data_IF_335569838496
#
_entry.id   IF_335569838496
#
_cell.length_a   1.000
_cell.length_b   1.000
_cell.length_c   1.000
_cell.angle_alpha   90.00
_cell.angle_beta   90.00
_cell.angle_gamma   90.00
#
_symmetry.space_group_name_H-M   'P 1'
#
loop_
_entity.id
_entity.type
_entity.pdbx_description
1 polymer ?
#
# COMPACT_ATOMS: atom_id res chain seq x y z
N UNK A 1 -0.80 15.49 4.79
CA UNK A 1 -1.05 13.75 4.54
C UNK A 1 -1.87 13.45 4.52
N UNK A 2 -2.64 12.66 3.68
CA UNK A 2 -3.77 12.28 4.14
C UNK A 2 -3.93 11.60 5.56
N UNK A 3 -4.55 11.58 6.01
CA UNK A 3 -4.54 11.03 7.52
C UNK A 3 -4.84 9.04 7.49
N UNK A 4 -5.82 8.49 6.33
CA UNK A 4 -5.93 7.60 6.08
C UNK A 4 -4.23 6.50 5.69
N UNK A 5 -3.55 7.55 4.92
CA UNK A 5 -2.12 7.21 4.70
C UNK A 5 -1.44 6.91 6.07
N UNK A 6 -1.85 7.82 6.60
CA UNK A 6 -0.57 8.18 7.50
C UNK A 6 -1.46 6.29 8.96
N UNK A 7 -2.85 5.90 9.31
CA UNK A 7 -2.98 4.95 9.82
C UNK A 7 -3.14 3.97 9.43
N UNK A 8 -2.90 3.74 8.14
CA UNK A 8 -3.09 2.00 7.21
C UNK A 8 -1.23 2.02 6.88
N UNK A 9 -0.59 2.74 7.32
CA UNK A 9 0.70 2.40 6.97
C UNK A 9 1.73 2.76 7.88
N UNK A 10 2.04 4.39 8.47
CA UNK A 10 2.82 4.73 9.02
C UNK A 10 2.84 3.92 11.01
N UNK A 11 1.56 3.98 11.31
CA UNK A 11 1.01 3.59 12.59
C UNK A 11 1.34 1.96 12.63
N UNK A 12 1.07 1.32 11.87
CA UNK A 12 1.39 -0.23 11.69
C UNK A 12 3.41 -0.63 11.97
N UNK A 13 3.63 0.30 10.94
CA UNK A 13 5.18 0.39 10.69
C UNK A 13 5.80 0.65 12.34
N UNK A 14 5.27 1.68 12.95
CA UNK A 14 5.58 2.14 14.38
C UNK A 14 6.05 1.09 15.19
N UNK A 15 4.66 0.68 15.42
CA UNK A 15 3.92 -0.30 16.01
C UNK A 15 4.78 -1.87 16.05
N UNK A 16 5.10 -2.34 14.83
CA UNK A 16 5.78 -3.34 14.58
C UNK A 16 7.90 -3.02 14.82
N UNK A 17 7.72 -1.93 14.39
CA UNK A 17 9.55 -1.55 14.76
C UNK A 17 9.35 -1.46 16.71
N UNK A 18 8.52 -0.82 17.16
CA UNK A 18 9.06 -0.84 18.46
C UNK A 18 8.36 -2.18 19.50
N UNK A 19 7.75 -2.66 18.74
CA UNK A 19 7.38 -4.40 19.37
C UNK A 19 8.52 -4.97 19.26
N UNK A 20 9.01 -5.24 18.30
CA UNK A 20 10.46 -5.54 17.83
C UNK A 20 12.01 -5.50 18.57
N UNK A 21 11.48 -4.20 18.53
CA UNK A 21 12.51 -3.53 19.80
C UNK A 21 12.35 -3.89 21.28
N UNK A 22 11.07 -3.92 21.49
CA UNK A 22 11.23 -4.00 22.73
C UNK A 22 11.03 -5.94 23.31
N UNK A 23 11.12 -6.62 22.42
CA UNK A 23 11.14 -7.87 22.89
C UNK A 23 9.11 -8.65 22.61
N UNK A 24 8.34 -7.46 21.97
CA UNK A 24 6.94 -8.14 22.50
C UNK A 24 6.40 -8.40 20.88
N UNK A 25 6.35 -9.56 20.99
CA UNK A 25 6.06 -10.44 19.36
C UNK A 25 4.57 -9.82 19.02
N UNK A 26 3.83 -10.00 19.81
CA UNK A 26 2.41 -9.62 20.14
C UNK A 26 2.12 -8.72 19.21
N UNK A 27 2.93 -7.14 19.54
CA UNK A 27 3.02 -5.98 18.39
C UNK A 27 3.43 -6.28 17.51
N UNK A 28 4.33 -7.15 17.08
CA UNK A 28 4.50 -7.22 16.43
C UNK A 28 3.61 -7.76 15.16
N UNK A 29 2.91 -8.98 15.50
CA UNK A 29 2.30 -9.94 14.91
C UNK A 29 0.54 -8.74 14.77
N UNK A 30 0.39 -7.82 15.29
CA UNK A 30 -1.05 -7.40 15.10
C UNK A 30 -0.37 -5.86 14.15
N UNK A 31 1.06 -5.46 14.15
CA UNK A 31 1.79 -5.07 12.66
C UNK A 31 1.56 -5.41 11.68
N UNK A 32 1.43 -6.85 11.15
CA UNK A 32 1.85 -7.42 10.75
C UNK A 32 0.48 -8.11 10.07
N UNK A 33 -0.43 -8.14 10.68
CA UNK A 33 -1.71 -8.76 10.48
C UNK A 33 -2.65 -7.31 9.69
N UNK A 34 -2.01 -5.99 10.15
CA UNK A 34 -2.96 -4.82 9.59
C UNK A 34 -2.20 -4.61 8.32
N UNK A 35 -0.46 -4.67 8.47
CA UNK A 35 -0.33 -4.82 6.97
C UNK A 35 -0.24 -5.69 5.96
N UNK A 36 -1.40 -7.16 6.43
CA UNK A 36 -1.40 -8.35 5.26
C UNK A 36 -3.17 -7.98 5.13
N UNK A 37 -4.06 -7.10 6.22
CA UNK A 37 -5.42 -6.90 5.82
C UNK A 37 -5.49 -5.69 4.18
N UNK A 38 -4.64 -4.82 4.90
CA UNK A 38 -4.54 -4.06 4.04
C UNK A 38 -3.96 -4.36 2.36
N UNK A 39 -3.03 -5.29 2.34
CA UNK A 39 -2.39 -5.35 1.21
C UNK A 39 -3.56 -6.72 0.09
N UNK A 40 -4.02 -7.29 1.04
CA UNK A 40 -5.13 -8.24 0.66
C UNK A 40 -6.40 -6.91 -0.43
N UNK A 41 -6.97 -5.91 0.43
CA UNK A 41 -7.75 -4.92 0.35
C UNK A 41 -7.15 -4.23 -1.23
N UNK A 42 -5.71 -4.04 -1.64
CA UNK A 42 -5.45 -3.37 -2.38
C UNK A 42 -5.33 -4.47 -3.35
N UNK A 43 -4.86 -5.88 -3.62
CA UNK A 43 -5.15 -7.16 -4.26
C UNK A 43 -6.55 -7.07 -4.74
N UNK A 44 -7.57 -6.69 -3.83
CA UNK A 44 -9.10 -7.04 -4.38
C UNK A 44 -9.15 -5.48 -5.07
N UNK A 45 -9.40 -4.50 -4.55
CA UNK A 45 -9.95 -3.22 -5.11
C UNK A 45 -8.93 -2.36 -6.25
N UNK A 46 -8.02 -2.96 -6.80
CA UNK A 46 -6.92 -2.23 -7.52
C UNK A 46 -7.73 -3.34 -8.91
N UNK A 47 -8.10 -4.10 -9.09
CA UNK A 47 -8.73 -5.15 -10.28
C UNK A 47 -10.10 -4.51 -10.52
N UNK A 48 -11.04 -4.18 -9.65
CA UNK A 48 -12.17 -3.31 -9.76
C UNK A 48 -11.94 -1.87 -10.53
N UNK A 49 -10.79 -1.30 -9.67
CA UNK A 49 -10.65 -0.27 -10.22
C UNK A 49 -10.45 0.35 -11.66
N UNK A 50 -9.50 -0.65 -11.89
CA UNK A 50 -9.15 -0.76 -13.26
C UNK A 50 -10.01 -0.93 -14.07
N UNK A 51 -10.84 -1.80 -14.38
CA UNK A 51 -12.09 -2.12 -15.09
C UNK A 51 -13.11 -0.87 -15.39
N UNK A 52 -13.29 -0.22 -13.92
CA UNK A 52 -14.19 0.90 -13.99
C UNK A 52 -13.47 2.06 -13.82
N UNK A 53 -12.34 2.24 -14.21
CA UNK A 53 -11.13 3.20 -14.54
C UNK A 53 -11.62 3.32 -16.23
N UNK A 54 -11.58 1.89 -16.60
CA UNK A 54 -11.67 2.15 -18.19
C UNK A 54 -13.11 2.55 -19.19
N UNK A 55 -13.85 2.33 -18.03
CA UNK A 55 -15.14 2.92 -18.79
C UNK A 55 -15.72 4.60 -18.31
N UNK A 56 -14.83 4.90 -17.53
CA UNK A 56 -14.90 5.83 -17.31
C UNK A 56 -14.45 7.14 -18.32
N UNK A 57 -15.63 8.22 -18.44
CA UNK A 57 -15.17 9.30 -18.80
C UNK A 57 -14.07 10.41 -18.90
N UNK A 58 -13.55 10.99 -19.71
CA UNK A 58 -12.35 12.16 -19.73
C UNK A 58 -12.16 12.48 -18.16
N UNK A 59 -13.65 13.08 -17.63
CA UNK A 59 -13.42 14.20 -16.68
C UNK A 59 -13.31 13.16 -15.45
N UNK A 60 -13.49 12.01 -15.49
CA UNK A 60 -13.95 11.34 -13.68
C UNK A 60 -12.08 11.00 -14.28
N UNK A 61 -11.31 10.41 -15.13
CA UNK A 61 -10.07 10.12 -15.39
C UNK A 61 -8.98 11.00 -15.12
N UNK A 62 -9.29 12.44 -15.52
CA UNK A 62 -8.42 13.49 -14.80
C UNK A 62 -8.56 14.04 -13.64
N UNK A 63 -9.76 13.42 -12.93
CA UNK A 63 -9.95 13.79 -11.02
C UNK A 63 -9.31 12.88 -10.51
N UNK A 64 -9.18 11.22 -11.08
CA UNK A 64 -8.43 10.46 -10.51
C UNK A 64 -6.94 10.54 -10.17
N UNK A 65 -6.69 10.84 -11.70
CA UNK A 65 -5.02 11.58 -12.09
C UNK A 65 -4.33 12.60 -10.79
N UNK A 66 -5.58 13.47 -10.49
CA UNK A 66 -5.87 14.62 -9.71
C UNK A 66 -5.33 14.28 -8.19
N UNK A 67 -5.64 13.35 -7.85
CA UNK A 67 -5.51 12.66 -6.66
C UNK A 67 -4.49 11.77 -6.18
N UNK A 68 -3.73 11.26 -7.38
CA UNK A 68 -2.41 10.66 -7.33
C UNK A 68 -1.15 11.95 -6.17
N UNK A 69 -1.14 12.09 -5.39
CA UNK A 69 -0.42 12.81 -4.78
C UNK A 69 0.89 12.12 -3.97
N UNK A 70 1.65 12.98 -4.05
CA UNK A 70 3.18 12.99 -3.52
C UNK A 70 3.88 10.95 -4.05
N UNK A 71 4.14 10.74 -5.30
CA UNK A 71 4.72 9.53 -5.46
C UNK A 71 5.69 8.82 -4.45
N UNK A 72 7.02 9.92 -4.30
CA UNK A 72 8.01 9.45 -3.81
C UNK A 72 7.48 9.52 -2.41
N UNK A 73 6.98 9.83 -1.42
CA UNK A 73 6.47 9.51 0.08
C UNK A 73 6.18 7.80 -0.20
N UNK A 74 4.88 7.89 -1.02
CA UNK A 74 3.93 6.46 -0.99
C UNK A 74 5.26 5.27 -1.20
N UNK A 75 6.14 5.53 -2.65
CA UNK A 75 7.28 4.83 -3.08
C UNK A 75 8.16 4.19 -1.33
N UNK A 76 8.78 5.23 -1.01
CA UNK A 76 9.23 5.30 0.26
C UNK A 76 8.56 4.28 1.29
N UNK A 77 7.45 4.70 1.46
CA UNK A 77 6.85 4.14 2.96
C UNK A 77 6.56 2.52 2.11
N UNK A 78 6.11 2.19 1.64
CA UNK A 78 6.43 0.94 -0.02
C UNK A 78 7.54 0.12 0.77
N UNK A 79 8.79 0.54 0.68
CA UNK A 79 9.96 0.23 1.11
C UNK A 79 10.49 -0.04 2.05
N UNK A 80 9.85 0.74 3.04
CA UNK A 80 9.99 0.69 4.25
C UNK A 80 9.53 -0.66 4.79
N UNK A 81 8.26 -0.52 4.60
CA UNK A 81 7.34 -1.98 4.45
C UNK A 81 7.51 -3.27 4.28
N UNK A 82 8.77 -3.34 3.41
CA UNK A 82 8.54 -4.52 2.83
C UNK A 82 10.04 -4.80 3.33
N UNK A 83 11.26 -3.89 3.78
CA UNK A 83 12.33 -3.97 4.37
C UNK A 83 11.93 -4.76 5.65
N UNK A 84 11.04 -4.13 6.33
CA UNK A 84 10.36 -4.18 7.79
C UNK A 84 9.97 -5.89 7.93
N UNK A 85 9.24 -6.48 6.88
CA UNK A 85 8.69 -7.56 6.76
C UNK A 85 9.86 -8.51 6.86
N UNK A 86 10.96 -8.30 5.61
CA UNK A 86 12.22 -9.07 5.41
C UNK A 86 12.96 -9.11 7.16
N UNK A 87 12.96 -8.10 7.80
CA UNK A 87 13.64 -7.75 9.59
C UNK A 87 12.71 -8.75 10.66
N UNK A 88 11.70 -8.72 10.21
CA UNK A 88 10.53 -9.52 11.00
C UNK A 88 10.05 -11.09 10.42
N UNK A 89 10.74 -11.66 9.28
CA UNK A 89 10.98 -12.53 9.36
C UNK A 89 9.23 -13.53 8.54
N UNK A 90 8.43 -12.50 7.82
CA UNK A 90 7.29 -13.11 7.51
C UNK A 90 7.03 -13.05 5.93
N UNK A 91 7.77 -14.06 5.34
CA UNK A 91 7.69 -14.38 3.87
C UNK A 91 6.82 -14.48 3.28
N UNK A 92 4.82 -14.89 3.44
CA UNK A 92 4.23 -14.60 3.27
C UNK A 92 3.21 -13.45 2.97
N UNK A 93 3.60 -12.59 4.08
CA UNK A 93 3.10 -11.67 4.11
C UNK A 93 3.59 -10.96 3.47
N UNK A 94 5.39 -10.96 2.92
CA UNK A 94 6.18 -10.04 2.38
C UNK A 94 5.99 -10.36 0.62
N UNK A 95 5.29 -11.63 0.29
CA UNK A 95 4.80 -12.01 -1.04
C UNK A 95 3.56 -11.33 -1.28
N UNK A 96 2.50 -11.11 -0.43
CA UNK A 96 1.18 -10.19 -0.67
C UNK A 96 1.78 -9.06 -0.99
N UNK A 97 2.28 -8.06 0.08
CA UNK A 97 2.67 -6.82 0.03
C UNK A 97 3.46 -6.52 -1.23
N UNK A 98 4.38 -7.18 -1.78
CA UNK A 98 5.35 -7.18 -2.89
C UNK A 98 4.23 -7.16 -4.02
N UNK A 99 3.22 -8.15 -4.53
CA UNK A 99 1.97 -8.27 -5.27
C UNK A 99 1.32 -7.22 -5.51
N UNK A 100 0.96 -6.74 -3.92
CA UNK A 100 0.09 -5.46 -3.59
C UNK A 100 0.31 -4.19 -4.00
N UNK A 101 1.96 -4.03 -3.67
CA UNK A 101 2.62 -2.86 -3.91
C UNK A 101 3.07 -3.03 -5.96
N UNK A 102 3.21 -3.61 -6.31
CA UNK A 102 3.57 -3.99 -7.64
C UNK A 102 2.01 -3.55 -8.44
N UNK A 103 0.41 -3.84 -7.93
CA UNK A 103 -0.51 -3.67 -8.72
C UNK A 103 -1.05 -2.37 -8.18
N UNK A 104 -0.57 -1.83 -7.27
CA UNK A 104 -0.70 -0.16 -6.76
C UNK A 104 -0.23 0.51 -7.50
N UNK A 105 1.04 0.34 -8.36
CA UNK A 105 2.20 1.04 -8.68
C UNK A 105 1.85 1.21 -10.35
N UNK A 106 0.98 0.02 -10.63
CA UNK A 106 0.84 -0.56 -11.98
C UNK A 106 -0.27 0.25 -12.56
N UNK A 107 -1.07 0.44 -11.22
CA UNK A 107 -3.03 0.88 -11.93
C UNK A 107 -2.33 2.62 -11.38
N UNK A 108 -1.39 3.67 -10.81
CA UNK A 108 -1.07 4.66 -10.69
C UNK A 108 -0.46 5.17 -11.94
N UNK A 109 0.81 3.95 -12.75
CA UNK A 109 1.42 3.90 -14.00
C UNK A 109 0.35 4.59 -15.34
N UNK A 110 -0.90 3.82 -15.15
CA UNK A 110 -1.73 3.38 -15.71
C UNK A 110 -2.62 4.35 -15.63
N UNK A 111 -3.41 4.81 -14.85
CA UNK A 111 -4.11 6.05 -14.99
C UNK A 111 -2.81 7.58 -15.37
N UNK A 112 -1.58 7.63 -14.63
CA UNK A 112 -1.07 8.69 -15.10
C UNK A 112 -1.42 8.75 -16.90
N UNK A 113 -1.06 7.55 -17.67
CA UNK A 113 -0.96 7.35 -19.01
C UNK A 113 -1.88 7.62 -19.99
N UNK A 114 -3.18 7.32 -19.06
CA UNK A 114 -4.29 7.13 -20.21
C UNK A 114 -5.57 8.01 -19.35
N UNK A 115 -5.17 9.23 -18.52
CA UNK A 115 -6.38 10.43 -18.11
C UNK A 115 -5.78 11.30 -19.32
N UNK A 116 -5.44 11.46 -20.31
CA UNK A 116 -5.35 12.74 -21.12
C UNK A 116 -6.61 12.82 -22.04
#
# INVERSE_FOLDING_TARGET
>A
MNWIFIVFNLIPLLLGWFGFSAGQPELVTIAIVVIAVRAALVLFTVPKMYIKFQKSDQLTRRYHRQQLKKPAVVFIVSFITLWSLVVWGEELVLCMVVLSTAMYHGMRNHIVRHSY
#
